data_IF_513150625619
#
_entry.id   IF_513150625619
#
_cell.length_a   1.000
_cell.length_b   1.000
_cell.length_c   1.000
_cell.angle_alpha   90.00
_cell.angle_beta   90.00
_cell.angle_gamma   90.00
#
_symmetry.space_group_name_H-M   'P 1'
#
loop_
_entity.id
_entity.type
_entity.pdbx_description
1 polymer ?
#
# COMPACT_ATOMS: atom_id res chain seq x y z
N UNK A 1 -6.13 -28.00 -11.71
CA UNK A 1 -6.47 -28.21 -9.70
C UNK A 1 -6.51 -26.52 -9.63
N UNK A 2 -7.31 -25.81 -8.86
CA UNK A 2 -7.32 -24.60 -8.40
C UNK A 2 -6.07 -24.65 -7.09
N UNK A 3 -5.03 -24.27 -6.81
CA UNK A 3 -4.57 -24.45 -5.83
C UNK A 3 -5.11 -22.90 -4.91
N UNK A 4 -5.08 -23.39 -3.52
CA UNK A 4 -6.34 -22.90 -2.90
C UNK A 4 -5.70 -22.25 -1.46
N UNK A 5 -4.75 -20.95 -1.93
CA UNK A 5 -4.27 -20.41 -0.73
C UNK A 5 -4.17 -19.30 -0.31
N UNK A 6 -4.44 -18.83 0.87
CA UNK A 6 -4.33 -17.98 1.92
C UNK A 6 -3.18 -17.35 1.73
N UNK A 7 -3.08 -15.95 1.92
CA UNK A 7 -1.95 -14.93 2.16
C UNK A 7 -2.84 -13.89 2.76
N UNK A 8 -1.64 -13.77 3.70
CA UNK A 8 -2.79 -12.32 4.79
C UNK A 8 -1.25 -11.71 4.84
N UNK A 9 -1.27 -10.80 4.52
CA UNK A 9 -0.72 -9.25 4.83
C UNK A 9 -0.49 -8.44 6.27
N UNK A 10 0.15 -8.24 6.67
CA UNK A 10 0.18 -7.59 8.01
C UNK A 10 1.21 -6.28 7.76
N UNK A 11 1.20 -5.05 8.07
CA UNK A 11 1.89 -3.84 7.68
C UNK A 11 2.00 -3.18 9.49
N UNK A 12 3.00 -2.34 9.70
CA UNK A 12 3.15 -1.53 10.69
C UNK A 12 1.69 -0.66 10.80
N UNK A 13 0.68 -0.81 12.02
CA UNK A 13 -0.45 0.29 12.31
C UNK A 13 0.13 1.36 12.08
N UNK A 14 1.00 1.81 12.73
CA UNK A 14 1.60 2.91 13.11
C UNK A 14 2.11 3.95 11.91
N UNK A 15 1.72 5.13 11.63
CA UNK A 15 2.42 5.86 10.81
C UNK A 15 3.95 5.70 11.15
N UNK A 16 4.82 5.18 9.83
CA UNK A 16 6.60 5.48 9.55
C UNK A 16 7.34 6.87 9.44
N UNK A 17 7.53 7.52 9.97
CA UNK A 17 8.70 8.53 10.08
C UNK A 17 9.29 8.63 8.32
N UNK A 18 9.65 9.74 7.75
CA UNK A 18 10.02 9.41 6.39
C UNK A 18 11.35 8.72 6.18
N UNK A 19 12.12 8.41 6.97
CA UNK A 19 13.58 7.83 7.31
C UNK A 19 12.98 6.18 7.52
N UNK A 20 11.92 5.79 8.01
CA UNK A 20 12.05 4.66 8.81
C UNK A 20 11.86 3.66 7.96
N UNK A 21 12.24 2.43 7.87
CA UNK A 21 12.04 1.30 6.56
C UNK A 21 10.73 0.66 6.83
N UNK A 22 9.98 0.68 5.55
CA UNK A 22 8.85 -0.15 5.46
C UNK A 22 8.74 -1.76 5.58
N UNK A 23 8.26 -2.20 6.20
CA UNK A 23 8.04 -4.03 6.86
C UNK A 23 6.91 -4.44 6.77
N UNK A 24 6.52 -5.78 5.85
CA UNK A 24 5.18 -5.89 5.77
C UNK A 24 5.45 -7.56 6.17
N UNK A 25 4.94 -7.92 6.87
CA UNK A 25 5.34 -9.65 7.43
C UNK A 25 4.14 -10.11 6.81
N UNK A 26 4.42 -11.14 6.32
CA UNK A 26 3.57 -12.32 4.98
C UNK A 26 3.39 -13.59 5.59
N UNK A 27 2.13 -13.80 5.30
CA UNK A 27 2.06 -15.44 6.07
C UNK A 27 1.03 -16.03 5.37
N UNK A 28 1.45 -17.32 4.24
CA UNK A 28 0.75 -18.04 3.71
C UNK A 28 0.57 -19.39 4.15
N UNK A 29 -0.68 -19.96 3.91
CA UNK A 29 -1.10 -21.09 4.56
C UNK A 29 -2.10 -21.65 3.21
N UNK A 30 -1.82 -23.06 3.02
CA UNK A 30 -2.98 -23.79 2.42
C UNK A 30 -4.00 -23.93 2.81
N UNK A 31 -5.52 -23.67 2.21
CA UNK A 31 -7.25 -23.70 2.85
C UNK A 31 -7.19 -25.11 3.17
N UNK A 32 -6.22 -26.16 3.15
CA UNK A 32 -6.72 -27.87 4.27
C UNK A 32 -5.21 -27.53 5.48
N UNK A 33 -4.74 -26.38 6.11
CA UNK A 33 -4.34 -25.90 6.94
C UNK A 33 -2.90 -26.15 7.07
N UNK A 34 -2.25 -26.63 5.66
CA UNK A 34 -0.68 -26.64 5.52
C UNK A 34 -0.23 -25.48 5.78
N UNK A 35 1.19 -25.33 6.19
CA UNK A 35 2.15 -23.68 5.97
C UNK A 35 2.79 -24.03 4.60
N UNK A 36 2.54 -22.55 4.00
CA UNK A 36 3.14 -22.48 2.59
C UNK A 36 4.50 -22.52 2.48
N UNK A 37 5.15 -23.44 2.87
CA UNK A 37 6.40 -23.65 2.57
C UNK A 37 7.58 -23.75 1.41
N UNK A 38 8.29 -23.29 1.56
CA UNK A 38 9.14 -23.07 0.19
C UNK A 38 8.22 -22.45 -0.98
N UNK A 39 7.09 -21.96 -0.80
CA UNK A 39 6.35 -21.43 -1.99
C UNK A 39 7.19 -20.03 -1.86
N UNK A 40 7.59 -19.28 -3.04
CA UNK A 40 7.87 -18.41 -3.70
C UNK A 40 6.44 -17.33 -3.89
N UNK A 41 6.65 -16.23 -3.09
CA UNK A 41 5.83 -14.57 -3.23
C UNK A 41 6.69 -13.79 -4.36
N UNK A 42 5.60 -12.95 -5.53
CA UNK A 42 6.11 -12.32 -6.49
C UNK A 42 5.19 -10.82 -6.15
N UNK A 43 5.54 -9.93 -5.88
CA UNK A 43 5.03 -9.02 -5.61
C UNK A 43 5.63 -7.68 -6.34
N UNK A 44 4.88 -6.47 -6.26
CA UNK A 44 5.65 -5.40 -6.49
C UNK A 44 4.74 -4.34 -5.41
N UNK A 45 6.34 -3.50 -4.48
CA UNK A 45 5.83 -2.03 -4.22
C UNK A 45 5.24 -0.86 -4.88
N UNK A 46 4.68 0.09 -4.53
CA UNK A 46 4.08 0.98 -5.09
C UNK A 46 3.82 2.08 -4.13
N UNK A 47 4.55 3.35 -4.66
CA UNK A 47 4.05 4.56 -3.53
C UNK A 47 3.02 5.11 -4.07
N UNK A 48 2.39 5.71 -3.03
CA UNK A 48 1.02 6.56 -3.19
C UNK A 48 1.07 7.78 -2.49
N UNK A 49 0.64 8.95 -2.73
CA UNK A 49 0.03 9.73 -1.74
C UNK A 49 -0.81 9.65 -1.03
N UNK A 50 -1.26 9.74 0.26
CA UNK A 50 -1.98 9.25 1.22
C UNK A 50 -2.76 11.03 1.51
N UNK A 51 -3.95 11.33 0.44
CA UNK A 51 -4.60 12.31 0.61
C UNK A 51 -5.09 12.26 1.76
N UNK A 52 -6.43 11.24 1.44
CA UNK A 52 -6.61 10.89 3.26
C UNK A 52 -6.52 10.30 4.17
N UNK A 53 -5.42 11.33 4.58
CA UNK A 53 -4.84 11.02 6.35
C UNK A 53 -5.38 10.57 7.21
N UNK A 54 -6.76 11.27 7.45
CA UNK A 54 -7.86 11.25 8.58
C UNK A 54 -8.86 11.13 8.25
N UNK A 55 -8.92 9.99 8.38
CA UNK A 55 -10.64 9.63 8.35
C UNK A 55 -11.58 10.39 9.17
N UNK A 56 -10.93 10.80 10.30
CA UNK A 56 -11.79 11.41 11.38
C UNK A 56 -12.25 13.11 10.39
N UNK A 57 -11.72 13.47 9.29
CA UNK A 57 -12.17 14.27 8.85
C UNK A 57 -12.13 14.13 7.12
N UNK A 58 -13.39 13.58 6.65
CA UNK A 58 -13.88 13.61 5.39
C UNK A 58 -14.13 14.53 4.45
N UNK A 59 -13.36 14.58 3.64
CA UNK A 59 -13.41 15.64 2.28
C UNK A 59 -11.95 17.12 2.76
N UNK A 60 -11.15 16.50 3.64
CA UNK A 60 -9.77 17.57 3.55
C UNK A 60 -8.48 16.34 3.13
N UNK A 61 -8.02 16.90 2.30
CA UNK A 61 -7.14 16.49 1.52
C UNK A 61 -5.65 16.98 2.12
N UNK A 62 -5.08 15.72 2.70
CA UNK A 62 -3.54 16.41 3.30
C UNK A 62 -2.36 15.90 1.73
N UNK A 63 -1.24 17.28 1.94
CA UNK A 63 -0.31 17.03 1.09
C UNK A 63 -0.35 18.01 0.33
N UNK A 64 0.89 18.46 -0.58
CA UNK A 64 1.23 19.20 -1.56
C UNK A 64 0.55 18.32 -3.17
N UNK A 65 -0.32 19.11 -3.45
CA UNK A 65 -0.84 18.70 -4.89
C UNK A 65 0.02 18.80 -6.24
N UNK A 66 0.81 19.95 -6.01
CA UNK A 66 1.88 19.78 -6.72
C UNK A 66 3.50 19.28 -6.90
N UNK A 67 3.45 18.69 -5.99
CA UNK A 67 4.59 17.61 -5.60
C UNK A 67 4.49 16.45 -6.53
N UNK A 68 5.20 16.68 -7.89
CA UNK A 68 5.05 15.15 -8.23
C UNK A 68 6.42 13.96 -7.77
N UNK A 69 5.99 13.00 -8.43
CA UNK A 69 6.76 11.90 -8.31
C UNK A 69 6.48 11.04 -6.76
N UNK A 70 5.28 11.40 -6.56
CA UNK A 70 4.70 10.57 -5.23
C UNK A 70 4.09 9.58 -5.37
N UNK A 71 3.38 9.12 -6.90
CA UNK A 71 3.10 8.15 -7.27
C UNK A 71 4.03 7.24 -8.39
N UNK A 72 4.39 5.96 -7.89
CA UNK A 72 5.08 5.48 -8.69
C UNK A 72 5.52 4.33 -8.23
N UNK A 73 5.80 3.41 -9.08
CA UNK A 73 6.38 1.74 -9.08
C UNK A 73 7.63 1.94 -8.22
N UNK A 74 8.20 1.62 -7.05
CA UNK A 74 9.12 0.53 -6.27
C UNK A 74 10.03 -0.20 -6.82
N UNK A 75 10.50 -1.08 -6.24
CA UNK A 75 11.13 -2.13 -6.32
C UNK A 75 9.78 -3.82 -6.46
N UNK A 76 10.54 -4.52 -6.90
CA UNK A 76 10.28 -5.95 -7.33
C UNK A 76 10.19 -6.97 -6.15
N UNK A 77 9.45 -7.39 -5.50
CA UNK A 77 9.53 -8.06 -4.45
C UNK A 77 9.24 -9.69 -4.94
N UNK A 78 10.72 -10.49 -4.61
CA UNK A 78 10.78 -11.88 -4.82
C UNK A 78 11.03 -12.67 -3.09
N UNK A 79 10.23 -13.08 -2.50
CA UNK A 79 10.11 -13.61 -1.16
C UNK A 79 9.65 -15.49 -0.76
N UNK A 80 10.55 -16.16 -0.79
CA UNK A 80 10.33 -17.30 -0.57
C UNK A 80 9.96 -17.38 1.16
N UNK A 81 8.96 -18.09 1.07
CA UNK A 81 7.97 -18.50 2.86
C UNK A 81 8.90 -19.89 3.39
N UNK A 82 9.17 -19.35 4.38
CA UNK A 82 9.90 -20.01 5.62
C UNK A 82 8.81 -21.89 5.82
N UNK A 83 9.78 -22.30 6.79
CA UNK A 83 9.18 -24.15 7.59
C UNK A 83 7.41 -23.75 7.54
N UNK A 84 7.47 -21.57 8.29
CA UNK A 84 6.02 -21.84 8.96
C UNK A 84 4.96 -21.23 7.87
N UNK A 85 5.50 -21.15 6.59
CA UNK A 85 4.95 -20.20 5.39
C UNK A 85 5.01 -18.65 6.18
N UNK A 86 5.94 -18.48 6.53
CA UNK A 86 6.20 -16.87 6.90
C UNK A 86 7.45 -16.65 6.14
N UNK A 87 7.02 -14.97 5.67
CA UNK A 87 8.73 -14.40 5.34
C UNK A 87 8.11 -13.01 5.64
N UNK A 88 9.39 -12.40 5.38
CA UNK A 88 9.05 -10.29 5.90
C UNK A 88 9.36 -9.97 4.32
N UNK A 89 8.92 -8.84 4.21
CA UNK A 89 9.25 -7.67 2.97
C UNK A 89 9.34 -6.52 3.53
N UNK A 90 11.19 -6.28 3.57
CA UNK A 90 11.20 -4.69 3.53
C UNK A 90 11.81 -4.08 2.45
N UNK A 91 11.53 -2.03 3.05
CA UNK A 91 11.95 -1.24 1.58
C UNK A 91 12.17 -0.26 2.52
N UNK A 92 13.58 -0.17 1.93
CA UNK A 92 14.28 1.09 2.76
C UNK A 92 13.83 2.60 1.90
N UNK A 93 13.69 3.33 2.69
CA UNK A 93 12.60 4.58 2.62
C UNK A 93 13.96 5.27 0.91
N UNK A 94 13.02 5.70 -0.08
CA UNK A 94 13.09 6.06 -0.76
C UNK A 94 12.67 7.69 -0.96
N UNK A 95 11.46 8.19 0.05
CA UNK A 95 10.39 9.23 0.03
C UNK A 95 10.98 10.14 1.48
N UNK A 96 12.64 10.28 1.89
CA UNK A 96 12.74 10.80 3.19
C UNK A 96 12.55 12.40 2.79
N UNK A 97 13.08 12.84 1.32
CA UNK A 97 12.44 14.02 1.38
C UNK A 97 11.00 14.54 0.53
N UNK A 98 10.39 13.61 0.51
CA UNK A 98 8.57 13.82 0.57
C UNK A 98 8.10 14.64 1.89
N UNK A 99 7.35 16.13 1.71
CA UNK A 99 6.66 16.75 2.43
C UNK A 99 5.16 16.28 2.44
N UNK A 100 4.69 15.48 1.64
CA UNK A 100 3.27 15.01 1.70
C UNK A 100 3.26 13.74 2.00
N UNK A 101 2.17 13.49 3.38
CA UNK A 101 1.73 12.03 3.49
C UNK A 101 2.01 10.88 2.68
N UNK A 102 2.61 9.98 2.54
CA UNK A 102 2.22 8.65 1.73
C UNK A 102 1.82 7.78 2.21
N UNK A 103 1.69 6.40 1.41
CA UNK A 103 1.37 5.22 1.84
C UNK A 103 2.06 4.38 1.05
N UNK A 104 2.95 3.52 1.02
CA UNK A 104 3.37 1.91 0.78
C UNK A 104 2.61 1.10 0.41
N UNK A 105 2.15 0.75 -0.81
CA UNK A 105 0.98 -0.75 -0.96
C UNK A 105 1.93 -1.59 -1.54
N UNK A 106 1.88 -2.49 -0.75
CA UNK A 106 2.45 -3.97 -1.34
C UNK A 106 1.63 -5.13 -1.83
N UNK A 107 1.80 -4.99 -3.35
CA UNK A 107 0.75 -6.13 -4.03
C UNK A 107 1.31 -7.74 -4.41
N UNK A 108 1.56 -8.30 -3.71
CA UNK A 108 1.70 -9.53 -3.42
C UNK A 108 1.08 -10.71 -4.13
N UNK A 109 1.22 -11.87 -4.70
CA UNK A 109 0.83 -13.17 -4.99
C UNK A 109 1.48 -14.10 -5.51
N UNK A 110 1.06 -15.42 -5.24
CA UNK A 110 1.87 -16.12 -5.29
C UNK A 110 2.54 -16.64 -6.80
N UNK A 111 3.73 -16.84 -6.62
CA UNK A 111 4.60 -16.87 -8.14
C UNK A 111 3.69 -17.75 -9.39
N UNK A 112 3.38 -17.21 -10.33
CA UNK A 112 2.63 -17.81 -11.83
C UNK A 112 1.34 -17.84 -11.55
N UNK A 113 1.01 -16.53 -10.72
CA UNK A 113 -0.69 -16.21 -10.68
C UNK A 113 -0.83 -15.01 -12.07
N UNK A 114 0.26 -14.15 -11.79
CA UNK A 114 0.58 -12.88 -12.79
C UNK A 114 0.67 -13.20 -14.24
N UNK A 115 0.87 -14.69 -14.46
CA UNK A 115 0.94 -14.76 -16.14
C UNK A 115 -0.45 -15.35 -16.26
N UNK A 116 -1.62 -15.58 -15.47
CA UNK A 116 -2.09 -16.81 -16.32
C UNK A 116 -3.64 -16.19 -16.53
N UNK A 117 -3.76 -14.85 -16.10
CA UNK A 117 -5.42 -14.53 -16.97
C UNK A 117 -5.79 -13.05 -17.06
N UNK A 118 -6.02 -12.77 -18.22
CA UNK A 118 -6.75 -11.11 -18.70
C UNK A 118 -7.57 -10.91 -18.05
N UNK A 119 -8.09 -11.76 -16.80
CA UNK A 119 -9.04 -11.07 -15.80
C UNK A 119 -9.12 -11.71 -14.53
N UNK A 120 -8.14 -11.07 -13.63
CA UNK A 120 -7.33 -11.65 -12.40
C UNK A 120 -8.55 -11.26 -11.47
N UNK A 121 -8.29 -12.85 -10.82
CA UNK A 121 -9.63 -13.41 -9.97
C UNK A 121 -8.55 -13.10 -8.63
N UNK A 122 -8.82 -11.47 -8.13
CA UNK A 122 -8.33 -11.17 -6.82
C UNK A 122 -7.81 -12.55 -5.83
N UNK A 123 -6.14 -12.95 -5.89
CA UNK A 123 -5.42 -13.05 -4.74
C UNK A 123 -4.12 -12.26 -4.49
N UNK A 124 -3.87 -11.04 -5.31
CA UNK A 124 -3.52 -9.91 -5.01
C UNK A 124 -3.77 -9.52 -3.62
N UNK A 125 -2.84 -9.64 -2.49
CA UNK A 125 -3.46 -9.01 -1.13
C UNK A 125 -2.19 -7.70 -1.40
N UNK A 126 -3.08 -6.62 -0.82
CA UNK A 126 -2.88 -5.23 -1.05
C UNK A 126 -2.82 -4.70 0.25
N UNK A 127 -1.36 -4.55 0.56
CA UNK A 127 -1.53 -3.86 2.23
C UNK A 127 -0.47 -2.19 2.01
N UNK A 128 -1.50 -1.39 2.75
CA UNK A 128 -0.80 0.04 2.65
C UNK A 128 -0.19 0.06 4.13
N UNK A 129 1.32 0.27 3.96
CA UNK A 129 1.80 0.74 5.17
C UNK A 129 1.74 2.79 4.86
N UNK A 130 1.23 3.40 6.30
CA UNK A 130 1.28 4.83 5.66
C UNK A 130 2.49 5.83 6.63
N UNK A 131 2.47 7.11 6.14
CA UNK A 131 3.64 7.88 6.44
C UNK A 131 2.90 9.46 6.82
N UNK A 132 3.51 9.61 7.73
CA UNK A 132 3.58 10.76 7.99
C UNK A 132 5.09 11.74 7.93
N UNK A 133 4.92 12.50 7.29
CA UNK A 133 5.85 13.93 6.79
C UNK A 133 5.84 14.71 7.74
N UNK A 134 7.15 14.80 8.45
CA UNK A 134 6.91 15.76 9.47
C UNK A 134 7.22 17.10 8.57
N UNK A 135 6.28 18.64 9.38
CA UNK A 135 6.49 19.40 9.40
C UNK A 135 6.14 20.45 7.97
N UNK A 136 5.10 19.74 7.77
CA UNK A 136 4.36 21.13 6.77
C UNK A 136 2.94 20.37 6.29
N UNK A 137 1.96 20.49 6.98
CA UNK A 137 0.68 19.76 6.77
C UNK A 137 0.46 21.03 6.14
N UNK A 138 0.25 21.33 4.88
CA UNK A 138 -0.97 22.25 3.98
C UNK A 138 -2.19 21.44 3.83
N UNK A 139 -2.78 21.37 4.58
CA UNK A 139 -4.40 20.86 4.22
C UNK A 139 -5.09 21.59 3.75
N UNK A 140 -5.04 21.39 2.52
CA UNK A 140 -6.61 21.89 1.30
C UNK A 140 -7.79 21.42 2.19
N UNK A 141 -8.67 21.97 2.43
CA UNK A 141 -10.01 21.54 2.40
C UNK A 141 -10.39 21.76 0.74
N UNK A 142 -10.99 20.46 0.42
CA UNK A 142 -11.54 20.64 -0.86
C UNK A 142 -12.81 21.21 -0.89
N UNK A 143 -12.91 22.61 -0.80
CA UNK A 143 -14.16 23.18 -0.86
C UNK A 143 -15.02 22.79 -2.24
N UNK A 144 -15.70 21.70 -1.83
CA UNK A 144 -16.86 21.55 -2.35
C UNK A 144 -18.23 22.67 -1.99
N UNK A 145 -18.47 23.46 -2.41
CA UNK A 145 -19.10 24.33 -2.00
C UNK A 145 -19.46 25.05 -4.14
N UNK A 146 -20.48 24.40 -4.24
CA UNK A 146 -20.50 24.64 -5.47
C UNK A 146 -22.05 25.64 -5.19
N UNK A 147 -21.63 27.51 -4.95
CA UNK A 147 -22.43 28.00 -4.53
C UNK A 147 -23.34 28.16 -5.85
N UNK A 148 -24.93 27.74 -5.13
CA UNK A 148 -26.29 27.80 -6.23
C UNK A 148 -25.89 29.47 -6.37
N UNK A 149 -25.39 30.25 -8.29
CA UNK A 149 -26.02 31.35 -8.55
C UNK A 149 -26.78 31.94 -7.81
N UNK A 150 -26.57 33.19 -7.83
CA UNK A 150 -27.70 33.80 -7.16
C UNK A 150 -28.16 34.99 -8.16
N UNK A 151 -29.18 35.52 -8.83
CA UNK A 151 -29.36 36.38 -10.26
C UNK A 151 -30.59 35.74 -10.61
N UNK A 152 -31.77 36.39 -10.93
CA UNK A 152 -32.48 37.55 -10.68
C UNK A 152 -34.12 37.52 -10.41
N UNK A 153 -34.65 38.68 -9.76
CA UNK A 153 -35.90 39.24 -9.84
C UNK A 153 -36.78 38.59 -11.27
#
# INVERSE_FOLDING_TARGET
MPERMALNLTAQKTPLAPADEVKFSVVGYYLYGAPANGNTLQGQLFLRPLRDAVAALPGFQFGNIAEENLSRSLDEVQLTLDKGGRGEVSAASQWQEAHSPLQVILQASPAGVWRSSGHSSRRAADLACRYVTGNSSTVHRQSGIRLPYGYHR
#
